data_IF_217289696211
#
_entry.id   IF_217289696211
#
_cell.length_a   1.000
_cell.length_b   1.000
_cell.length_c   1.000
_cell.angle_alpha   90.00
_cell.angle_beta   90.00
_cell.angle_gamma   90.00
#
_symmetry.space_group_name_H-M   'P 1'
#
loop_
_entity.id
_entity.type
_entity.pdbx_description
1 polymer ?
#
# COMPACT_ATOMS: atom_id res chain seq x y z
N UNK A 1 3.59 3.59 8.85
CA UNK A 1 3.71 4.46 8.22
C UNK A 1 2.29 5.43 8.20
N UNK A 2 1.71 6.61 8.36
CA UNK A 2 0.64 7.01 8.61
C UNK A 2 -0.25 6.54 7.32
N UNK A 3 -1.59 6.08 7.21
CA UNK A 3 -2.39 6.00 6.29
C UNK A 3 -3.08 7.07 6.26
N UNK A 4 -3.53 7.21 4.46
CA UNK A 4 -3.62 8.77 3.66
C UNK A 4 -5.38 8.84 3.28
N UNK A 5 -5.21 7.89 2.57
CA UNK A 5 -6.38 7.44 2.50
C UNK A 5 -6.76 6.06 1.62
N UNK A 6 -8.05 5.52 1.78
CA UNK A 6 -8.63 4.71 0.84
C UNK A 6 -8.56 4.97 -0.80
N UNK A 7 -8.31 3.57 -1.60
CA UNK A 7 -8.75 3.29 -3.13
C UNK A 7 -9.12 2.49 -3.54
N UNK A 8 -10.24 2.53 -4.15
CA UNK A 8 -10.58 1.36 -4.76
C UNK A 8 -9.64 1.13 -6.00
N UNK A 9 -9.77 0.09 -6.43
CA UNK A 9 -8.91 -0.11 -8.03
C UNK A 9 -9.63 -0.96 -8.57
N UNK A 10 -9.72 -1.46 -10.03
CA UNK A 10 -10.44 -1.79 -11.16
C UNK A 10 -9.39 -1.87 -11.80
N UNK A 11 -10.08 -3.03 -12.89
CA UNK A 11 -9.46 -3.01 -14.57
C UNK A 11 -10.85 -2.46 -15.64
N UNK A 12 -10.49 -2.31 -16.13
CA UNK A 12 -11.04 -1.88 -17.39
C UNK A 12 -11.14 -2.40 -18.68
N UNK A 13 -10.05 -3.27 -18.24
CA UNK A 13 -10.52 -4.75 -19.92
C UNK A 13 -11.43 -5.68 -19.27
N UNK A 14 -12.24 -5.54 -17.93
CA UNK A 14 -13.33 -7.00 -17.67
C UNK A 14 -14.53 -5.62 -17.88
N UNK A 15 -15.36 -5.48 -18.42
CA UNK A 15 -16.86 -4.75 -18.68
C UNK A 15 -17.78 -4.93 -17.97
N UNK A 16 -17.80 -6.18 -17.34
CA UNK A 16 -18.78 -7.12 -16.44
C UNK A 16 -18.40 -7.76 -14.93
N UNK A 17 -17.02 -6.58 -14.68
CA UNK A 17 -16.95 -7.42 -13.50
C UNK A 17 -16.53 -6.30 -12.24
N UNK A 18 -17.50 -6.10 -11.25
CA UNK A 18 -17.35 -5.33 -9.99
C UNK A 18 -16.13 -6.01 -9.39
N UNK A 19 -14.96 -6.82 -9.56
CA UNK A 19 -13.90 -7.22 -9.24
C UNK A 19 -12.82 -6.23 -8.60
N UNK A 20 -13.02 -4.83 -7.78
CA UNK A 20 -12.02 -4.37 -7.66
C UNK A 20 -11.40 -4.76 -6.27
N UNK A 21 -10.55 -3.95 -6.06
CA UNK A 21 -9.62 -4.02 -4.63
C UNK A 21 -9.35 -2.61 -3.97
N UNK A 22 -9.85 -2.97 -2.77
CA UNK A 22 -9.53 -1.49 -1.92
C UNK A 22 -8.33 -1.62 -1.15
N UNK A 23 -7.44 -0.67 -1.30
CA UNK A 23 -6.01 -0.92 -0.83
C UNK A 23 -5.97 0.55 0.35
N UNK A 24 -5.18 0.56 1.42
CA UNK A 24 -5.11 1.99 1.84
C UNK A 24 -3.95 2.75 2.05
N UNK A 25 -4.13 3.44 1.31
CA UNK A 25 -2.69 4.25 0.98
C UNK A 25 -2.21 4.88 1.89
N UNK A 26 -0.42 5.37 1.67
CA UNK A 26 0.59 4.76 1.07
C UNK A 26 0.56 2.81 1.55
N UNK A 27 0.56 2.38 0.19
CA UNK A 27 0.99 0.75 0.50
C UNK A 27 2.32 0.77 -0.33
N UNK A 28 2.91 -0.73 -0.36
CA UNK A 28 4.21 -1.10 -0.23
C UNK A 28 4.58 -1.89 -2.06
N UNK A 29 5.51 -1.89 -2.77
CA UNK A 29 5.14 -2.17 -3.95
C UNK A 29 4.51 -3.67 -4.42
N UNK A 30 4.78 -4.82 -3.31
CA UNK A 30 4.42 -5.54 -3.14
C UNK A 30 2.75 -5.80 -3.22
N UNK A 31 2.36 -4.94 -1.76
CA UNK A 31 0.77 -5.04 -2.28
C UNK A 31 0.51 -4.46 -3.50
N UNK A 32 1.08 -3.30 -3.99
CA UNK A 32 0.56 -2.69 -4.85
C UNK A 32 0.32 -3.85 -6.70
N UNK A 33 1.61 -4.61 -6.42
CA UNK A 33 1.90 -6.13 -7.55
C UNK A 33 0.81 -7.12 -7.21
N UNK A 34 0.51 -7.43 -6.04
CA UNK A 34 -0.46 -8.07 -5.71
C UNK A 34 -1.71 -7.94 -6.42
N UNK A 35 -2.53 -6.87 -5.91
CA UNK A 35 -3.76 -5.70 -6.24
C UNK A 35 -3.77 -6.14 -7.64
N UNK A 36 -2.99 -5.74 -8.48
CA UNK A 36 -3.27 -5.78 -9.88
C UNK A 36 -3.31 -7.54 -9.99
N UNK A 37 -2.45 -8.74 -9.44
CA UNK A 37 -2.49 -9.72 -10.05
C UNK A 37 -4.04 -10.10 -9.82
N UNK A 38 -4.66 -9.71 -8.23
CA UNK A 38 -6.03 -9.82 -7.95
C UNK A 38 -7.09 -9.52 -8.82
N UNK A 39 -6.68 -8.01 -9.26
CA UNK A 39 -8.09 -7.93 -10.47
C UNK A 39 -7.51 -8.41 -12.09
N UNK A 40 -6.66 -9.01 -11.90
CA UNK A 40 -6.34 -9.62 -13.32
C UNK A 40 -6.16 -9.04 -14.38
N UNK A 41 -5.25 -7.36 -14.18
CA UNK A 41 -4.82 -6.99 -15.03
C UNK A 41 -3.27 -7.67 -15.73
N UNK A 42 -3.70 -7.04 -17.30
CA UNK A 42 -2.13 -7.60 -17.85
C UNK A 42 -0.76 -5.89 -18.40
N UNK A 43 -1.41 -5.00 -17.68
CA UNK A 43 -0.94 -3.72 -17.56
C UNK A 43 -1.07 -2.44 -16.91
N UNK A 44 -0.36 -1.63 -15.88
CA UNK A 44 -0.74 -1.14 -15.28
C UNK A 44 -1.78 0.13 -16.06
N UNK A 45 -1.89 0.34 -17.37
CA UNK A 45 -2.62 1.06 -18.34
C UNK A 45 -3.98 0.91 -18.33
N UNK A 46 -3.99 -0.74 -18.04
CA UNK A 46 -5.95 -0.90 -18.05
C UNK A 46 -6.71 -0.79 -16.18
N UNK A 47 -5.94 -0.19 -15.42
CA UNK A 47 -5.80 -0.27 -14.23
C UNK A 47 -6.87 1.54 -14.15
N UNK A 48 -7.98 1.25 -13.62
CA UNK A 48 -8.90 2.40 -13.36
C UNK A 48 -8.70 2.81 -12.08
N UNK A 49 -8.15 3.57 -10.99
CA UNK A 49 -8.79 4.04 -9.33
C UNK A 49 -9.68 5.03 -9.33
N UNK A 50 -9.95 4.96 -7.66
CA UNK A 50 -10.42 6.00 -7.37
C UNK A 50 -10.35 6.17 -5.96
N UNK A 51 -10.10 7.30 -5.20
CA UNK A 51 -10.19 7.62 -3.92
C UNK A 51 -11.71 7.49 -3.60
N UNK A 52 -11.77 6.95 -2.58
CA UNK A 52 -13.00 6.73 -1.58
C UNK A 52 -13.03 7.05 -0.35
N UNK A 53 -12.07 7.59 0.81
CA UNK A 53 -12.02 8.02 1.89
C UNK A 53 -10.80 8.70 1.92
N UNK A 54 -10.57 9.92 1.91
CA UNK A 54 -9.31 10.55 2.43
C UNK A 54 -9.50 10.22 4.20
N UNK A 55 -8.36 9.77 5.17
CA UNK A 55 -8.15 9.82 6.42
C UNK A 55 -8.05 11.37 6.59
N UNK A 56 -7.17 11.98 6.16
CA UNK A 56 -6.15 12.87 6.09
C UNK A 56 -6.03 14.05 4.82
N UNK A 57 -5.78 15.18 4.74
CA UNK A 57 -5.68 15.96 4.05
C UNK A 57 -6.45 15.96 2.48
N UNK A 58 -7.67 16.00 3.34
CA UNK A 58 -9.57 16.42 1.80
C UNK A 58 -9.37 16.89 1.27
N UNK A 59 -8.35 18.22 1.82
CA UNK A 59 -8.43 19.73 0.42
C UNK A 59 -7.65 19.45 -0.34
N UNK A 60 -6.84 18.08 -0.97
CA UNK A 60 -6.05 17.64 -2.07
C UNK A 60 -7.38 17.24 -3.24
N UNK A 61 -8.33 16.66 -2.81
CA UNK A 61 -9.51 15.90 -3.60
C UNK A 61 -9.95 16.89 -4.61
N UNK A 62 -10.33 18.30 -4.57
CA UNK A 62 -10.51 18.70 -5.77
C UNK A 62 -9.48 19.38 -6.51
N UNK A 63 -8.05 18.13 -6.68
CA UNK A 63 -6.66 18.86 -6.94
C UNK A 63 -6.19 17.81 -7.47
N UNK A 64 -6.64 16.07 -7.48
CA UNK A 64 -5.94 15.18 -8.01
C UNK A 64 -6.80 15.14 -9.29
N UNK A 65 -5.68 15.02 -10.55
CA UNK A 65 -5.44 14.34 -12.06
C UNK A 65 -5.72 13.19 -11.89
N UNK A 66 -6.96 12.70 -12.56
CA UNK A 66 -7.85 11.52 -13.13
C UNK A 66 -6.68 11.21 -13.86
N UNK A 67 -5.65 11.74 -14.69
CA UNK A 67 -4.72 10.97 -15.44
C UNK A 67 -3.38 10.87 -14.93
N UNK A 68 -3.20 10.96 -13.64
CA UNK A 68 -2.53 10.62 -12.88
C UNK A 68 -2.24 8.95 -12.33
N UNK A 69 -1.18 8.66 -12.75
CA UNK A 69 -0.65 6.86 -12.56
C UNK A 69 -1.21 6.85 -11.27
N UNK A 70 -1.09 5.31 -11.04
CA UNK A 70 -1.71 4.87 -8.80
C UNK A 70 -0.14 5.09 -8.97
N UNK A 71 1.27 4.92 -9.08
CA UNK A 71 2.21 4.66 -8.93
C UNK A 71 2.52 6.17 -9.05
N UNK A 72 2.18 7.18 -9.09
CA UNK A 72 2.74 8.86 -8.87
C UNK A 72 1.77 9.21 -7.53
N UNK A 73 0.58 8.51 -7.57
CA UNK A 73 -0.05 8.90 -6.32
C UNK A 73 0.21 8.07 -5.15
N UNK A 74 0.48 6.83 -4.99
CA UNK A 74 1.21 6.28 -3.94
C UNK A 74 2.61 7.17 -3.42
N UNK A 75 3.07 7.48 -4.27
CA UNK A 75 4.31 8.48 -3.83
C UNK A 75 4.13 9.59 -3.34
N UNK A 76 3.22 10.19 -4.16
CA UNK A 76 2.69 11.00 -3.21
C UNK A 76 2.10 10.98 -1.59
N UNK A 77 1.02 9.76 -1.43
CA UNK A 77 1.07 9.66 -0.82
C UNK A 77 1.95 8.66 0.67
N UNK A 78 2.69 8.69 0.06
CA UNK A 78 4.32 7.92 1.02
C UNK A 78 4.29 8.90 1.16
N UNK A 79 5.03 10.56 0.73
CA UNK A 79 5.84 11.44 1.19
C UNK A 79 4.28 12.27 1.99
N UNK A 80 3.28 12.33 1.54
CA UNK A 80 2.34 13.04 3.13
C UNK A 80 2.65 11.79 4.73
N UNK A 81 2.56 11.07 4.22
CA UNK A 81 2.38 10.03 5.47
C UNK A 81 3.69 10.35 6.07
N UNK A 82 4.48 11.42 6.27
CA UNK A 82 5.79 10.83 6.95
C UNK A 82 5.54 12.86 7.64
N UNK A 83 4.57 13.69 7.31
CA UNK A 83 4.36 15.11 7.29
C UNK A 83 3.74 15.02 9.00
N UNK A 84 4.20 16.19 9.52
CA UNK A 84 3.70 16.36 10.75
C UNK A 84 2.36 17.47 11.09
N UNK A 85 2.15 17.64 11.98
CA UNK A 85 0.89 18.29 11.88
C UNK A 85 1.29 19.69 11.29
N UNK A 86 2.03 20.55 12.00
CA UNK A 86 2.72 21.85 11.17
C UNK A 86 3.25 21.54 9.87
N UNK A 87 3.06 20.84 9.72
CA UNK A 87 3.97 20.32 7.72
C UNK A 87 2.64 20.54 7.35
N UNK A 88 1.95 19.32 7.37
CA UNK A 88 0.25 19.57 7.15
C UNK A 88 -0.29 21.10 6.87
N UNK A 89 -0.38 21.81 7.90
CA UNK A 89 -0.70 23.48 7.80
C UNK A 89 -0.06 23.51 6.94
N UNK A 90 1.35 23.78 7.20
CA UNK A 90 2.36 24.29 5.84
C UNK A 90 1.98 23.95 3.99
N UNK A 91 1.41 22.45 4.16
CA UNK A 91 1.19 21.55 2.55
C UNK A 91 0.14 22.51 2.55
N UNK A 92 -1.10 22.60 2.83
CA UNK A 92 -2.23 23.26 2.84
C UNK A 92 -2.23 24.55 2.31
N UNK A 93 -1.65 25.33 3.00
CA UNK A 93 -1.18 26.78 2.51
C UNK A 93 -0.19 26.97 1.46
N UNK A 94 0.81 25.82 0.80
CA UNK A 94 1.72 26.22 0.18
C UNK A 94 0.66 25.65 -1.60
N UNK A 95 -0.10 24.85 -1.31
CA UNK A 95 -1.54 24.66 -2.05
C UNK A 95 -2.23 25.35 -2.58
N UNK A 96 -3.00 26.19 -1.34
CA UNK A 96 -3.39 27.49 -1.60
C UNK A 96 -2.70 28.35 -2.37
N UNK A 97 -1.60 28.79 -2.38
CA UNK A 97 -0.78 29.52 -2.83
C UNK A 97 -0.48 29.00 -4.43
N UNK A 98 -0.11 28.40 -4.33
CA UNK A 98 0.10 27.82 -5.81
C UNK A 98 -1.25 27.30 -6.87
N UNK A 99 -2.73 27.43 -6.46
CA UNK A 99 -3.61 27.19 -6.76
C UNK A 99 -4.14 28.64 -6.89
N UNK A 100 -3.93 29.84 -6.48
CA UNK A 100 -4.06 30.90 -6.69
C UNK A 100 -2.77 31.85 -7.46
N UNK A 101 -1.77 31.49 -7.87
CA UNK A 101 -1.10 31.15 -8.98
C UNK A 101 -1.14 30.66 -9.98
N UNK A 102 -1.41 29.42 -10.38
CA UNK A 102 -2.30 29.13 -11.39
C UNK A 102 -3.73 29.58 -11.81
N UNK A 103 -4.31 30.19 -10.84
CA UNK A 103 -5.77 31.50 -11.43
C UNK A 103 -5.15 32.46 -11.73
N UNK A 104 -3.86 33.04 -11.32
CA UNK A 104 -3.53 34.40 -12.33
C UNK A 104 -2.84 34.60 -13.37
N UNK A 105 -2.15 33.27 -13.11
CA UNK A 105 -1.24 32.97 -14.34
C UNK A 105 -1.82 32.37 -15.59
N UNK A 106 -3.32 32.08 -15.85
CA UNK A 106 -4.11 31.12 -16.44
C UNK A 106 -3.64 29.61 -16.49
N UNK A 107 -2.72 29.26 -16.00
CA UNK A 107 -2.23 28.11 -15.67
C UNK A 107 -3.52 26.63 -15.90
N UNK A 108 -2.97 25.77 -16.13
CA UNK A 108 -4.06 24.53 -15.72
C UNK A 108 -4.32 24.36 -14.52
N UNK A 109 -4.61 22.85 -14.66
CA UNK A 109 -4.56 22.32 -13.02
C UNK A 109 -3.70 21.96 -12.12
N UNK A 110 -3.34 21.68 -11.08
CA UNK A 110 -2.10 21.68 -10.26
C UNK A 110 -1.68 19.89 -11.33
N UNK A 111 -0.63 19.51 -10.97
CA UNK A 111 -0.27 18.58 -11.41
C UNK A 111 0.56 17.39 -10.29
N UNK A 112 0.58 16.51 -10.42
CA UNK A 112 1.09 15.64 -9.52
C UNK A 112 2.49 16.20 -9.20
N UNK A 113 3.36 16.31 -9.72
CA UNK A 113 4.52 16.39 -9.47
C UNK A 113 4.68 17.67 -8.78
N UNK A 114 3.61 18.95 -9.09
CA UNK A 114 3.87 19.82 -8.74
C UNK A 114 3.07 19.53 -6.87
N UNK A 115 2.34 19.29 -6.57
CA UNK A 115 1.36 18.68 -5.41
C UNK A 115 3.08 17.53 -4.57
N UNK A 116 3.81 17.05 -4.91
CA UNK A 116 5.14 16.21 -4.56
C UNK A 116 6.28 17.48 -4.39
N UNK A 117 5.90 17.92 -4.83
CA UNK A 117 7.13 18.98 -5.20
C UNK A 117 6.59 19.95 -3.65
N UNK A 118 5.60 20.25 -3.50
CA UNK A 118 5.12 20.89 -2.10
C UNK A 118 4.87 20.54 -1.29
N UNK A 119 4.71 18.73 -1.32
CA UNK A 119 5.01 18.37 -0.19
C UNK A 119 6.20 18.08 0.38
N UNK A 120 7.66 18.06 -0.45
CA UNK A 120 8.85 18.11 0.15
C UNK A 120 9.31 19.69 0.02
N UNK A 121 8.45 20.16 0.03
CA UNK A 121 9.04 21.57 0.28
C UNK A 121 8.20 22.51 1.91
N UNK A 122 7.62 21.74 2.46
CA UNK A 122 6.76 22.26 3.84
C UNK A 122 7.65 23.01 4.53
N UNK A 123 8.81 22.18 4.86
CA UNK A 123 9.77 22.98 5.66
C UNK A 123 10.74 24.11 5.46
N UNK A 124 10.02 24.70 4.10
CA UNK A 124 10.38 26.20 3.77
C UNK A 124 9.41 27.23 3.70
N UNK A 125 8.36 26.81 4.91
CA UNK A 125 7.35 27.65 5.60
C UNK A 125 7.34 27.90 6.79
N UNK A 126 7.14 28.96 7.56
CA UNK A 126 6.56 29.53 8.23
C UNK A 126 4.89 28.93 9.05
N UNK A 127 4.78 28.43 10.05
CA UNK A 127 3.46 28.21 10.22
C UNK A 127 2.87 28.95 11.75
N UNK A 128 2.62 30.04 11.59
CA UNK A 128 1.72 30.91 12.53
C UNK A 128 -0.03 29.77 12.82
N UNK A 129 0.57 29.29 14.38
CA UNK A 129 -1.20 28.35 14.63
C UNK A 129 -2.28 29.60 15.10
N UNK A 130 -1.55 30.20 15.74
CA UNK A 130 -2.49 31.13 16.49
C UNK A 130 -3.30 32.35 15.84
N UNK A 131 -3.12 32.53 14.74
CA UNK A 131 -3.12 33.80 13.35
C UNK A 131 -4.04 33.08 12.22
N UNK A 132 -5.27 33.39 12.42
CA UNK A 132 -6.31 33.05 11.65
C UNK A 132 -7.54 34.51 11.19
N UNK A 133 -7.10 35.59 11.33
CA UNK A 133 -7.70 36.59 10.57
C UNK A 133 -6.25 37.63 10.33
N UNK A 134 -6.63 38.49 9.54
CA UNK A 134 -5.90 40.00 9.47
C UNK A 134 -5.86 40.43 10.92
N UNK A 135 -6.45 40.73 11.47
CA UNK A 135 -6.21 41.43 12.33
C UNK A 135 -5.15 40.70 13.32
N UNK A 136 -5.16 39.70 13.50
CA UNK A 136 -4.12 38.48 14.33
C UNK A 136 -3.11 38.69 14.23
N UNK A 137 -2.85 38.68 12.88
CA UNK A 137 -1.88 38.50 11.89
C UNK A 137 -1.18 39.88 12.33
N UNK A 138 -1.89 41.33 12.56
CA UNK A 138 -1.45 42.89 12.37
C UNK A 138 -0.64 42.97 13.73
N UNK A 139 -1.71 41.77 14.55
CA UNK A 139 -0.88 42.27 16.33
C UNK A 139 0.14 41.48 16.04
N UNK A 140 0.37 40.34 16.10
CA UNK A 140 1.60 39.34 15.80
C UNK A 140 2.48 40.17 15.29
N UNK A 141 2.56 41.07 13.82
CA UNK A 141 3.89 41.75 13.66
C UNK A 141 4.19 42.78 14.46
N UNK A 142 3.24 43.57 14.98
CA UNK A 142 3.13 44.82 15.85
C UNK A 142 3.86 44.21 17.39
N UNK A 143 3.16 43.53 17.55
CA UNK A 143 3.54 42.99 19.78
C UNK A 143 5.03 42.24 19.60
N UNK A 144 5.61 41.67 18.50
CA UNK A 144 6.66 40.95 18.54
C UNK A 144 7.88 41.90 17.52
N UNK A 145 7.95 43.43 17.41
CA UNK A 145 8.48 44.10 16.97
C UNK A 145 8.99 44.14 15.37
N UNK A 146 8.25 42.94 14.93
CA UNK A 146 8.50 43.18 13.48
C UNK A 146 7.84 44.67 12.36
N UNK A 147 7.46 45.45 13.13
CA UNK A 147 7.50 46.30 12.26
C UNK A 147 7.70 47.74 12.98
N UNK A 148 9.22 47.80 12.76
CA UNK A 148 10.28 48.67 13.35
C UNK A 148 9.52 50.41 13.38
N UNK A 149 9.05 50.54 12.11
CA UNK A 149 8.00 51.66 11.62
C UNK A 149 6.80 52.46 12.63
N UNK A 150 6.67 51.24 13.80
CA UNK A 150 5.77 51.51 14.80
C UNK A 150 6.46 51.45 16.22
N UNK A 151 7.55 51.12 16.11
CA UNK A 151 8.49 51.02 17.79
C UNK A 151 8.73 51.86 18.37
N UNK A 152 8.77 53.03 17.48
CA UNK A 152 8.62 54.74 18.35
C UNK A 152 7.75 55.08 18.94
N UNK A 153 6.13 54.41 18.68
CA UNK A 153 5.12 55.17 18.71
C UNK A 153 4.92 54.50 20.30
N UNK A 154 4.04 55.77 21.68
CA UNK A 154 4.31 55.60 22.73
C UNK A 154 2.85 54.77 22.71
N UNK A 155 2.90 53.81 24.06
CA UNK A 155 1.66 53.32 24.08
C UNK A 155 0.17 53.35 23.74
N UNK A 156 -0.01 55.00 23.97
CA UNK A 156 -1.03 55.12 24.13
C UNK A 156 -1.99 54.84 22.50
N UNK A 157 -0.60 55.07 21.35
CA UNK A 157 -0.95 55.48 19.99
C UNK A 157 -1.13 53.78 19.50
N UNK A 158 -1.12 52.38 20.29
CA UNK A 158 -1.28 51.16 19.82
C UNK A 158 -2.41 51.28 19.75
N UNK A 159 -3.41 51.43 21.19
CA UNK A 159 -4.96 51.61 21.07
C UNK A 159 -5.54 51.81 19.85
N UNK A 160 -4.70 52.80 19.52
CA UNK A 160 -5.29 53.50 17.60
C UNK A 160 -4.83 52.87 16.69
N UNK A 161 -3.76 51.87 16.49
CA UNK A 161 -3.93 51.25 14.96
C UNK A 161 -4.64 49.94 14.76
N UNK A 162 -5.02 50.16 13.64
CA UNK A 162 -5.99 48.91 12.91
C UNK A 162 -5.12 47.96 12.42
N UNK A 163 -5.32 46.89 12.90
CA UNK A 163 -4.17 46.03 13.25
C UNK A 163 -4.78 44.97 11.81
N UNK A 164 -6.06 45.11 11.41
CA UNK A 164 -6.93 44.27 10.72
C UNK A 164 -6.20 44.61 9.33
N UNK A 165 -5.84 45.93 8.99
CA UNK A 165 -5.53 47.02 7.79
C UNK A 165 -3.53 46.69 7.41
N UNK A 166 -3.68 46.70 9.09
CA UNK A 166 -1.77 46.06 9.00
C UNK A 166 -1.41 44.89 8.94
N UNK A 167 -1.99 43.57 9.11
CA UNK A 167 -2.00 42.48 8.94
C UNK A 167 -2.49 41.83 7.26
N UNK A 168 -3.52 42.83 7.10
CA UNK A 168 -3.70 42.84 5.28
C UNK A 168 -2.08 43.52 4.44
N UNK A 169 -1.89 44.46 4.82
CA UNK A 169 -0.47 44.52 3.94
C UNK A 169 0.72 43.36 4.28
N UNK A 170 0.74 43.31 5.55
CA UNK A 170 1.82 42.12 5.32
C UNK A 170 1.35 41.33 4.61
N UNK A 171 0.34 40.45 4.83
CA UNK A 171 -0.29 39.24 4.06
C UNK A 171 0.04 39.07 2.59
N UNK A 172 -0.19 40.69 2.03
CA UNK A 172 -0.16 41.42 0.53
C UNK A 172 1.09 40.93 -0.19
N UNK A 173 2.28 41.89 0.81
CA UNK A 173 3.75 42.00 0.93
C UNK A 173 4.04 40.57 0.80
N UNK A 174 4.01 39.60 1.89
CA UNK A 174 4.92 38.51 1.53
C UNK A 174 4.14 36.85 0.89
N UNK A 175 2.68 37.49 0.45
CA UNK A 175 2.13 36.50 -0.53
C UNK A 175 1.95 35.45 0.54
N UNK A 176 1.82 35.37 1.77
CA UNK A 176 0.95 34.49 2.40
C UNK A 176 -0.50 34.28 2.83
N UNK A 177 -0.83 33.05 2.99
CA UNK A 177 -2.47 32.57 2.94
C UNK A 177 -2.88 32.32 4.48
N UNK A 178 -4.03 32.32 4.90
CA UNK A 178 -4.63 31.58 5.98
C UNK A 178 -5.40 30.22 5.87
N UNK A 179 -5.22 29.48 6.30
CA UNK A 179 -5.46 28.01 6.31
C UNK A 179 -6.62 27.87 7.94
N UNK A 180 -7.51 26.81 8.03
CA UNK A 180 -8.18 26.13 8.90
C UNK A 180 -7.34 26.35 10.61
N UNK A 181 -6.32 25.78 10.28
CA UNK A 181 -4.79 25.61 11.13
C UNK A 181 -4.19 26.91 11.55
N UNK A 182 -3.88 27.85 10.77
CA UNK A 182 -3.10 29.30 11.16
C UNK A 182 -2.29 29.66 9.80
N UNK A 183 -2.19 30.64 9.88
CA UNK A 183 -1.18 31.39 9.00
C UNK A 183 0.22 30.89 8.43
N UNK A 184 -0.22 30.52 6.65
CA UNK A 184 1.34 30.19 6.17
C UNK A 184 1.68 31.25 5.33
N UNK A 185 3.37 31.19 5.37
CA UNK A 185 4.47 32.08 4.47
C UNK A 185 5.15 31.43 4.64
N UNK A 186 5.67 31.56 3.25
CA UNK A 186 7.03 30.83 2.36
C UNK A 186 7.85 31.67 2.57
N UNK A 187 9.02 30.84 3.52
CA UNK A 187 10.47 31.62 3.83
C UNK A 187 11.56 31.27 3.31
N UNK A 188 11.50 30.31 2.05
CA UNK A 188 12.38 30.43 1.02
C UNK A 188 12.10 29.98 -0.65
N UNK A 189 12.33 29.81 -1.09
CA UNK A 189 12.19 29.31 -2.41
C UNK A 189 12.17 27.63 -2.33
N UNK A 190 11.25 27.59 -3.39
CA UNK A 190 10.79 26.26 -3.60
C UNK A 190 11.32 25.62 -4.35
N UNK A 191 12.48 24.58 -4.04
CA UNK A 191 13.39 23.77 -4.18
C UNK A 191 12.11 22.65 -5.48
N UNK A 192 12.96 22.61 -6.74
CA UNK A 192 12.44 21.35 -7.43
C UNK A 192 12.14 20.27 -7.38
N UNK A 193 11.83 19.37 -7.37
CA UNK A 193 11.18 18.14 -7.18
C UNK A 193 12.40 17.16 -7.90
N UNK A 194 13.28 16.65 -6.86
CA UNK A 194 14.66 15.49 -7.21
C UNK A 194 13.62 14.48 -8.14
N UNK A 195 14.69 13.84 -9.07
CA UNK A 195 14.43 13.08 -10.18
C UNK A 195 13.70 11.75 -9.27
N UNK A 196 12.48 11.18 -9.64
CA UNK A 196 11.73 10.28 -9.33
C UNK A 196 11.34 9.18 -10.06
N UNK A 197 11.62 8.16 -9.18
CA UNK A 197 11.49 6.71 -9.91
C UNK A 197 10.31 6.04 -9.49
N UNK A 198 8.81 6.14 -9.99
CA UNK A 198 7.93 5.31 -9.48
C UNK A 198 7.90 3.92 -9.53
N UNK A 199 8.66 3.55 -9.91
CA UNK A 199 8.87 1.59 -9.99
C UNK A 199 10.02 2.13 -9.58
N UNK A 200 10.82 0.85 -8.77
CA UNK A 200 12.02 0.47 -8.28
C UNK A 200 11.92 -1.40 -8.15
N UNK A 201 13.03 -1.42 -9.07
CA UNK A 201 13.21 -3.21 -9.79
C UNK A 201 13.55 -3.61 -7.46
N UNK A 202 12.20 -4.82 -7.08
CA UNK A 202 12.19 -5.21 -6.16
C UNK A 202 13.24 -6.01 -6.24
N UNK A 203 14.33 -6.51 -4.76
CA UNK A 203 15.55 -7.07 -5.28
C UNK A 203 15.19 -8.71 -3.80
N UNK A 204 14.37 -7.84 -2.83
CA UNK A 204 13.97 -8.93 -1.86
C UNK A 204 12.48 -9.82 -2.04
N UNK A 205 12.41 -10.66 -1.57
CA UNK A 205 11.11 -11.61 -1.24
C UNK A 205 10.42 -11.21 0.20
N UNK A 206 11.17 -11.17 0.98
CA UNK A 206 10.51 -10.60 2.29
C UNK A 206 11.28 -9.56 2.81
N UNK A 207 10.78 -8.31 3.17
CA UNK A 207 11.56 -7.30 3.41
C UNK A 207 10.98 -7.03 5.42
N UNK A 208 11.60 -7.12 6.29
CA UNK A 208 11.21 -7.16 7.78
C UNK A 208 12.28 -5.79 8.36
N UNK A 209 10.97 -5.23 9.08
CA UNK A 209 11.33 -3.56 9.91
C UNK A 209 11.77 -4.03 11.23
N UNK A 210 13.19 -3.95 11.54
CA UNK A 210 13.55 -4.69 13.13
C UNK A 210 13.69 -2.91 13.74
N UNK A 211 13.32 -3.40 15.16
CA UNK A 211 13.81 -2.47 15.90
C UNK A 211 14.48 -3.05 17.46
N UNK A 212 15.30 -2.19 17.80
CA UNK A 212 16.03 -2.92 19.28
C UNK A 212 14.87 -2.89 20.66
N UNK A 213 14.88 -3.89 21.31
CA UNK A 213 14.16 -3.68 22.55
C UNK A 213 14.00 -2.95 23.18
N UNK A 214 15.59 -2.61 23.77
CA UNK A 214 15.97 -1.49 25.05
C UNK A 214 15.79 -0.22 24.38
N UNK A 215 15.87 0.06 22.85
CA UNK A 215 16.04 1.32 22.53
C UNK A 215 15.53 1.42 21.47
N UNK A 216 14.49 1.82 21.20
CA UNK A 216 13.05 2.34 20.27
C UNK A 216 14.13 2.96 18.81
N UNK A 217 15.03 3.95 18.95
CA UNK A 217 15.72 4.85 17.82
C UNK A 217 16.19 3.92 17.03
N UNK A 218 17.15 2.91 17.53
CA UNK A 218 17.58 1.75 16.77
C UNK A 218 16.74 0.78 15.82
N UNK A 219 16.72 1.06 14.48
CA UNK A 219 16.20 0.59 13.86
C UNK A 219 17.18 -0.01 12.56
N UNK A 220 16.41 -0.95 11.84
CA UNK A 220 17.30 -1.39 10.82
C UNK A 220 16.27 -2.06 9.70
N UNK A 221 16.56 -2.17 8.56
CA UNK A 221 16.05 -2.99 7.31
C UNK A 221 16.41 -4.19 6.79
N UNK A 222 15.98 -5.58 7.26
CA UNK A 222 16.64 -6.59 6.71
C UNK A 222 15.93 -7.28 5.41
N UNK A 223 16.45 -7.19 3.96
CA UNK A 223 16.02 -7.81 2.69
C UNK A 223 16.47 -9.12 2.88
N UNK A 224 15.35 -10.04 2.93
CA UNK A 224 15.44 -11.94 2.28
C UNK A 224 15.08 -11.74 1.28
N UNK A 225 15.89 -13.07 0.51
CA UNK A 225 16.58 -13.66 1.50
C UNK A 225 18.04 -13.08 1.53
N UNK A 226 18.83 -13.36 2.90
CA UNK A 226 20.01 -12.42 3.51
C UNK A 226 21.41 -13.74 3.30
N UNK A 227 22.50 -12.81 3.43
CA UNK A 227 23.44 -13.56 3.70
C UNK A 227 23.45 -13.49 4.94
N UNK A 228 24.26 -14.79 5.57
CA UNK A 228 24.87 -14.83 7.67
C UNK A 228 25.61 -13.00 7.65
N UNK A 229 26.33 -12.84 6.76
CA UNK A 229 27.23 -11.64 6.97
C UNK A 229 26.15 -10.51 6.35
N UNK A 230 25.41 -10.17 6.15
CA UNK A 230 24.68 -8.85 6.10
C UNK A 230 23.25 -9.83 7.84
N UNK A 231 23.05 -10.38 7.58
CA UNK A 231 22.49 -10.79 9.68
C UNK A 231 23.18 -10.20 10.39
N UNK A 232 24.61 -10.31 10.49
CA UNK A 232 25.48 -9.75 11.38
C UNK A 232 25.54 -8.41 11.30
N UNK A 233 25.88 -7.74 10.51
CA UNK A 233 25.73 -6.25 9.81
C UNK A 233 24.21 -5.43 10.35
N UNK A 234 23.13 -6.05 10.11
CA UNK A 234 21.65 -5.71 10.79
C UNK A 234 21.70 -5.69 12.43
N UNK A 235 22.60 -6.53 13.07
CA UNK A 235 22.52 -6.83 14.21
C UNK A 235 23.22 -5.74 15.05
N UNK A 236 24.27 -5.21 14.14
CA UNK A 236 25.35 -4.34 14.86
C UNK A 236 24.42 -2.92 14.51
N UNK A 237 23.67 -2.65 13.43
CA UNK A 237 23.16 -1.63 13.37
C UNK A 237 22.33 -1.44 14.42
N UNK A 238 21.34 -2.75 14.80
CA UNK A 238 20.12 -2.43 16.29
C UNK A 238 21.28 -2.25 17.32
N UNK A 239 22.53 -2.49 17.51
CA UNK A 239 22.47 -2.81 18.49
C UNK A 239 22.18 -3.93 19.45
N UNK A 240 21.63 -5.39 18.71
CA UNK A 240 21.38 -5.73 19.27
C UNK A 240 22.53 -7.35 18.92
N UNK A 241 22.75 -7.90 20.35
CA UNK A 241 24.42 -8.76 19.86
C UNK A 241 23.38 -10.41 19.53
N UNK A 242 22.09 -10.60 19.97
CA UNK A 242 21.30 -11.64 20.00
C UNK A 242 19.80 -11.43 19.25
N UNK A 243 19.26 -11.84 18.75
CA UNK A 243 18.40 -11.62 17.85
C UNK A 243 16.88 -11.50 18.62
N UNK A 244 16.96 -12.45 20.23
CA UNK A 244 16.12 -11.72 20.81
C UNK A 244 15.93 -10.08 21.51
N UNK A 245 17.10 -9.47 21.68
CA UNK A 245 17.36 -8.00 22.06
C UNK A 245 16.39 -7.23 20.90
N UNK A 246 15.50 -7.48 19.67
CA UNK A 246 15.06 -6.78 18.98
C UNK A 246 13.76 -7.31 18.50
N UNK A 247 12.92 -6.93 17.74
CA UNK A 247 11.28 -7.07 17.45
C UNK A 247 11.33 -6.95 15.95
N UNK A 248 9.98 -7.27 15.35
CA UNK A 248 9.34 -6.88 14.40
C UNK A 248 8.52 -5.92 14.13
N UNK A 249 9.23 -4.63 13.81
CA UNK A 249 8.14 -3.14 13.57
C UNK A 249 7.41 -3.16 12.42
N UNK A 250 7.36 -4.17 11.14
CA UNK A 250 6.96 -4.51 9.95
C UNK A 250 7.76 -5.61 9.10
N UNK A 251 6.77 -5.87 8.69
CA UNK A 251 6.46 -7.04 7.14
C UNK A 251 6.50 -6.53 5.89
N UNK A 252 7.36 -6.65 4.82
CA UNK A 252 6.77 -6.24 3.48
C UNK A 252 7.24 -8.01 2.20
N UNK A 253 6.14 -8.41 2.32
CA UNK A 253 6.53 -9.77 2.25
C UNK A 253 5.66 -9.86 0.07
N UNK A 254 6.23 -10.50 -0.29
CA UNK A 254 5.61 -11.00 -2.17
C UNK A 254 4.61 -11.84 -1.56
N UNK A 255 4.10 -12.32 -0.70
CA UNK A 255 2.97 -13.09 -0.49
C UNK A 255 2.42 -12.44 0.75
N UNK A 256 1.22 -11.78 0.76
CA UNK A 256 0.41 -10.81 1.53
C UNK A 256 0.35 -11.48 2.63
N UNK A 257 -0.16 -12.93 2.41
CA UNK A 257 -0.44 -13.46 4.24
C UNK A 257 0.87 -13.56 5.04
N UNK A 258 1.77 -13.29 4.86
CA UNK A 258 2.94 -13.33 5.46
C UNK A 258 3.30 -12.26 6.23
N UNK A 259 2.83 -11.30 5.74
CA UNK A 259 2.52 -9.65 6.54
C UNK A 259 2.13 -9.69 8.06
N UNK A 260 1.01 -11.13 8.00
CA UNK A 260 0.26 -11.36 9.32
C UNK A 260 0.86 -12.12 9.91
N UNK A 261 1.80 -13.37 9.77
CA UNK A 261 2.02 -14.83 10.19
C UNK A 261 3.46 -14.14 10.87
N UNK A 262 4.09 -13.38 10.25
CA UNK A 262 5.97 -13.14 10.25
C UNK A 262 5.88 -12.36 11.41
N UNK A 263 5.49 -12.76 12.80
CA UNK A 263 6.07 -11.50 13.60
C UNK A 263 6.94 -12.00 15.21
N UNK A 264 7.65 -13.47 15.01
CA UNK A 264 8.40 -13.71 15.70
C UNK A 264 10.05 -13.79 15.22
N UNK A 265 10.97 -13.04 15.97
CA UNK A 265 12.46 -12.76 15.61
C UNK A 265 13.09 -14.19 15.61
N UNK A 266 12.44 -14.79 16.85
CA UNK A 266 13.26 -16.49 16.66
C UNK A 266 13.18 -17.04 15.89
N UNK A 267 12.32 -16.68 14.68
CA UNK A 267 11.88 -17.28 13.37
C UNK A 267 13.10 -17.21 11.98
N UNK A 268 13.73 -16.27 12.48
CA UNK A 268 14.24 -15.32 11.60
C UNK A 268 15.05 -15.95 10.45
N UNK A 269 16.10 -17.38 10.66
CA UNK A 269 16.60 -18.16 10.10
C UNK A 269 15.67 -19.20 9.02
N UNK A 270 14.36 -19.31 10.01
CA UNK A 270 13.09 -20.11 8.86
C UNK A 270 12.87 -19.04 7.82
N UNK A 271 12.23 -17.81 8.14
CA UNK A 271 11.79 -16.92 7.55
C UNK A 271 12.95 -16.63 6.12
N UNK A 272 14.21 -16.78 6.80
CA UNK A 272 15.29 -17.08 5.35
C UNK A 272 15.21 -17.89 4.31
N UNK A 273 14.65 -18.91 4.78
CA UNK A 273 14.86 -20.37 4.11
C UNK A 273 13.45 -20.10 3.41
N UNK A 274 12.72 -19.69 4.28
CA UNK A 274 11.18 -19.55 3.25
C UNK A 274 11.03 -18.46 2.27
N UNK A 275 12.32 -17.11 2.45
CA UNK A 275 12.60 -16.22 1.28
C UNK A 275 13.02 -17.17 0.03
N UNK A 276 14.07 -18.00 0.10
CA UNK A 276 14.61 -18.62 -0.59
C UNK A 276 13.74 -19.08 -1.64
N UNK A 277 13.26 -20.39 -0.48
CA UNK A 277 11.99 -20.89 -1.22
C UNK A 277 11.19 -20.41 -2.17
N UNK A 278 10.50 -19.09 -2.04
CA UNK A 278 9.74 -17.81 -2.60
C UNK A 278 10.36 -17.67 -3.96
N UNK A 279 11.94 -16.85 -3.71
CA UNK A 279 12.30 -16.90 -5.26
C UNK A 279 12.41 -18.17 -6.00
N UNK A 280 12.55 -19.25 -5.74
CA UNK A 280 12.05 -20.60 -6.47
C UNK A 280 11.10 -20.45 -7.45
N UNK A 281 10.30 -19.99 -6.52
CA UNK A 281 8.84 -20.35 -6.59
C UNK A 281 8.33 -19.17 -7.52
N UNK A 282 9.11 -17.93 -7.59
CA UNK A 282 8.88 -17.23 -8.45
C UNK A 282 9.15 -17.09 -9.87
N UNK A 283 10.69 -17.96 -9.60
CA UNK A 283 11.64 -17.81 -10.70
C UNK A 283 10.69 -19.36 -11.48
N UNK A 284 10.14 -20.13 -11.28
CA UNK A 284 9.38 -21.62 -11.47
C UNK A 284 7.98 -21.07 -12.57
N UNK A 285 7.65 -20.03 -11.81
CA UNK A 285 6.13 -18.95 -12.33
C UNK A 285 5.27 -20.50 -11.09
N UNK A 286 5.79 -21.01 -10.19
CA UNK A 286 4.73 -21.42 -9.50
C UNK A 286 4.21 -20.52 -7.84
N UNK A 287 4.34 -18.77 -7.77
CA UNK A 287 4.05 -18.04 -6.82
C UNK A 287 2.68 -17.74 -7.05
N UNK A 288 2.15 -17.61 -7.90
CA UNK A 288 0.73 -17.53 -7.74
C UNK A 288 -0.21 -18.54 -7.56
N UNK A 289 0.39 -19.70 -7.56
CA UNK A 289 -0.19 -21.15 -7.15
C UNK A 289 -0.10 -21.49 -5.53
N UNK A 290 1.17 -20.42 -5.09
CA UNK A 290 1.30 -20.86 -3.72
C UNK A 290 0.52 -19.71 -2.71
N UNK A 291 0.78 -18.37 -3.41
CA UNK A 291 -0.47 -17.43 -2.81
C UNK A 291 -1.78 -17.89 -2.75
N UNK A 292 -2.28 -18.23 -3.89
CA UNK A 292 -3.52 -19.37 -3.29
C UNK A 292 -3.89 -20.34 -2.28
N UNK A 293 -3.07 -21.13 -2.31
CA UNK A 293 -2.91 -22.03 -1.77
C UNK A 293 -2.64 -21.61 -0.09
N UNK A 294 -1.77 -20.30 -0.13
CA UNK A 294 -1.69 -20.10 1.45
C UNK A 294 -2.91 -19.35 2.08
N UNK A 295 -3.89 -18.98 1.02
CA UNK A 295 -5.12 -17.97 1.32
C UNK A 295 -6.08 -18.85 1.37
N UNK A 296 -6.57 -19.66 0.67
CA UNK A 296 -6.97 -21.15 0.76
C UNK A 296 -6.80 -21.75 1.88
N UNK A 297 -6.15 -21.94 2.66
CA UNK A 297 -6.23 -23.36 3.70
C UNK A 297 -5.89 -22.64 4.64
N UNK A 298 -5.82 -21.24 5.09
CA UNK A 298 -6.11 -20.68 6.36
C UNK A 298 -5.00 -20.75 7.27
N UNK A 299 -4.09 -20.82 6.44
CA UNK A 299 -2.61 -20.72 7.28
C UNK A 299 -2.34 -19.75 8.80
N UNK A 300 -2.39 -20.49 9.98
CA UNK A 300 -1.99 -19.57 10.78
C UNK A 300 -0.61 -19.45 11.46
N UNK A 301 0.69 -20.39 11.20
CA UNK A 301 1.65 -20.56 11.35
C UNK A 301 2.06 -20.56 10.73
N UNK A 302 4.01 -20.28 10.57
CA UNK A 302 4.99 -20.41 9.98
C UNK A 302 5.09 -22.02 9.66
N UNK A 303 5.00 -22.85 10.14
CA UNK A 303 4.68 -24.38 9.95
C UNK A 303 3.52 -24.62 9.11
N UNK A 304 2.44 -24.00 9.31
CA UNK A 304 1.64 -24.25 8.01
C UNK A 304 2.20 -23.79 6.58
N UNK A 305 2.92 -22.82 6.64
CA UNK A 305 3.33 -22.29 5.22
C UNK A 305 4.26 -23.16 4.35
N UNK A 306 4.93 -23.80 5.52
CA UNK A 306 6.24 -24.67 5.02
C UNK A 306 5.24 -26.02 4.93
N UNK A 307 4.51 -26.46 5.16
CA UNK A 307 3.80 -27.70 5.35
C UNK A 307 2.81 -27.67 3.74
N UNK A 308 2.41 -26.36 3.66
CA UNK A 308 1.66 -26.02 2.06
C UNK A 308 2.48 -26.01 0.88
N UNK A 309 3.84 -25.42 1.22
CA UNK A 309 5.24 -25.43 0.54
C UNK A 309 5.61 -26.37 -0.03
N UNK A 310 5.84 -27.70 0.67
CA UNK A 310 5.79 -29.26 0.85
C UNK A 310 5.26 -29.83 -0.23
N UNK A 311 3.77 -29.30 -0.04
CA UNK A 311 3.32 -30.11 -0.65
C UNK A 311 1.96 -29.53 -1.58
N UNK A 312 2.80 -28.47 -2.42
CA UNK A 312 2.30 -27.62 -3.28
C UNK A 312 1.90 -28.36 -4.89
N UNK A 313 3.01 -29.60 -4.77
CA UNK A 313 2.51 -30.39 -6.01
C UNK A 313 1.21 -30.95 -5.71
N UNK A 314 0.38 -31.21 -4.69
CA UNK A 314 -0.78 -31.99 -4.04
C UNK A 314 -1.51 -31.17 -4.55
N UNK A 315 -1.75 -29.73 -5.38
CA UNK A 315 -3.04 -28.93 -5.34
C UNK A 315 -2.93 -28.63 -6.65
N UNK A 316 -4.41 -28.48 -6.85
CA UNK A 316 -4.36 -27.95 -8.32
C UNK A 316 -5.07 -26.79 -8.69
N UNK A 317 -5.02 -25.63 -9.46
CA UNK A 317 -5.19 -24.39 -9.99
C UNK A 317 -4.94 -24.02 -10.76
N UNK A 318 -6.31 -23.42 -10.88
CA UNK A 318 -7.11 -22.72 -12.18
C UNK A 318 -7.15 -20.99 -12.41
N UNK A 319 -6.15 -20.61 -12.80
CA UNK A 319 -6.40 -18.91 -12.70
C UNK A 319 -6.81 -18.35 -13.07
N UNK A 320 -7.91 -19.06 -14.51
CA UNK A 320 -9.37 -18.56 -15.15
C UNK A 320 -10.54 -18.59 -14.01
N UNK A 321 -10.33 -19.23 -13.22
CA UNK A 321 -11.61 -19.03 -12.50
C UNK A 321 -11.80 -18.82 -11.38
N UNK A 322 -12.23 -17.45 -11.21
CA UNK A 322 -12.18 -16.54 -10.33
C UNK A 322 -13.09 -16.51 -9.36
N UNK A 323 -14.58 -16.65 -9.75
CA UNK A 323 -15.90 -16.32 -9.38
C UNK A 323 -16.71 -17.50 -9.36
N UNK A 324 -17.41 -17.70 -8.82
CA UNK A 324 -18.82 -18.29 -9.49
C UNK A 324 -18.84 -18.32 -10.71
N UNK A 325 -19.18 -17.54 -11.52
CA UNK A 325 -19.78 -17.16 -12.60
C UNK A 325 -18.84 -18.02 -13.44
N UNK A 326 -17.51 -17.37 -13.68
CA UNK A 326 -16.79 -18.28 -14.39
C UNK A 326 -16.43 -19.79 -14.21
N UNK A 327 -16.46 -20.36 -12.87
CA UNK A 327 -16.74 -21.73 -12.22
C UNK A 327 -17.94 -22.32 -13.32
N UNK A 328 -19.34 -21.64 -13.35
CA UNK A 328 -20.31 -22.16 -13.40
C UNK A 328 -20.43 -22.43 -15.23
N UNK A 329 -19.26 -21.51 -15.66
CA UNK A 329 -19.11 -21.40 -17.25
C UNK A 329 -18.31 -22.73 -18.07
N UNK A 330 -17.73 -22.12 -17.27
CA UNK A 330 -16.54 -23.11 -17.53
C UNK A 330 -16.86 -25.12 -17.07
N UNK A 331 -17.69 -25.39 -16.19
CA UNK A 331 -18.65 -26.63 -16.24
C UNK A 331 -18.98 -26.76 -16.89
N UNK A 332 -20.15 -25.82 -16.93
CA UNK A 332 -21.39 -26.24 -18.35
C UNK A 332 -20.79 -26.15 -19.07
N UNK A 333 -19.65 -25.69 -19.92
CA UNK A 333 -19.13 -25.97 -21.27
C UNK A 333 -18.00 -27.28 -21.50
N UNK A 334 -17.47 -27.72 -19.79
CA UNK A 334 -17.16 -29.02 -19.75
C UNK A 334 -18.55 -30.21 -20.03
N UNK A 335 -19.60 -30.42 -19.45
CA UNK A 335 -20.20 -31.30 -19.18
C UNK A 335 -21.31 -30.92 -20.93
N UNK A 336 -21.71 -30.24 -21.56
CA UNK A 336 -22.55 -30.00 -22.34
C UNK A 336 -22.11 -29.75 -23.29
N UNK A 337 -21.23 -28.36 -23.43
CA UNK A 337 -20.59 -27.82 -24.91
C UNK A 337 -21.10 -27.20 -25.71
N UNK A 338 -20.59 -26.10 -25.80
CA UNK A 338 -21.58 -24.90 -26.55
C UNK A 338 -22.71 -24.38 -26.30
N UNK A 339 -23.68 -24.46 -27.79
CA UNK A 339 -24.77 -23.74 -27.08
C UNK A 339 -25.78 -24.50 -26.22
N UNK A 340 -25.63 -25.82 -25.82
CA UNK A 340 -26.39 -26.64 -24.87
C UNK A 340 -26.07 -25.57 -23.06
N UNK A 341 -24.65 -25.22 -23.16
CA UNK A 341 -23.75 -24.32 -21.96
C UNK A 341 -24.87 -23.21 -21.95
N UNK A 342 -24.47 -22.65 -22.92
CA UNK A 342 -25.15 -21.32 -23.24
C UNK A 342 -26.62 -21.09 -22.99
N UNK A 343 -27.63 -22.61 -23.19
CA UNK A 343 -29.00 -22.15 -22.83
C UNK A 343 -28.90 -22.76 -21.90
N UNK A 344 -28.59 -22.98 -20.86
CA UNK A 344 -28.46 -24.06 -19.45
C UNK A 344 -28.30 -22.70 -18.57
N UNK A 345 -27.15 -22.10 -18.97
CA UNK A 345 -26.71 -21.01 -18.25
C UNK A 345 -27.48 -20.04 -17.80
N UNK A 346 -27.95 -19.44 -19.05
CA UNK A 346 -29.54 -18.40 -18.99
C UNK A 346 -30.43 -18.72 -17.95
N UNK A 347 -30.84 -20.50 -17.78
CA UNK A 347 -31.59 -20.66 -16.79
C UNK A 347 -31.63 -21.29 -15.39
N UNK A 348 -30.44 -21.41 -15.07
CA UNK A 348 -29.94 -22.44 -14.22
C UNK A 348 -29.79 -21.03 -12.98
N UNK A 349 -30.04 -21.67 -11.27
CA UNK A 349 -29.88 -20.93 -10.54
C UNK A 349 -28.03 -21.36 -10.28
N UNK A 350 -27.23 -19.99 -10.69
CA UNK A 350 -25.85 -20.46 -10.44
C UNK A 350 -24.95 -20.52 -9.58
N UNK A 351 -25.55 -19.39 -8.54
CA UNK A 351 -24.83 -19.79 -7.00
C UNK A 351 -25.09 -20.97 -6.12
N UNK A 352 -26.31 -21.27 -6.54
CA UNK A 352 -26.35 -22.87 -6.04
C UNK A 352 -25.57 -23.71 -6.79
N UNK A 353 -25.71 -23.79 -7.88
CA UNK A 353 -24.33 -24.18 -8.71
C UNK A 353 -23.22 -24.62 -8.40
N UNK A 354 -23.00 -23.38 -8.52
CA UNK A 354 -21.02 -23.13 -8.50
C UNK A 354 -20.75 -23.45 -6.65
N UNK A 355 -22.05 -23.39 -5.68
CA UNK A 355 -21.68 -24.28 -3.93
C UNK A 355 -21.04 -25.69 -4.23
N UNK A 356 -22.20 -26.15 -4.89
CA UNK A 356 -22.59 -27.24 -4.99
C UNK A 356 -21.29 -28.15 -6.01
N UNK A 357 -20.96 -27.44 -7.46
CA UNK A 357 -19.49 -27.83 -7.32
C UNK A 357 -18.44 -27.35 -6.82
N UNK A 358 -17.99 -26.55 -6.13
CA UNK A 358 -16.79 -26.31 -5.23
C UNK A 358 -17.11 -26.86 -4.20
N UNK A 359 -18.21 -27.41 -3.40
CA UNK A 359 -18.24 -28.79 -2.43
C UNK A 359 -17.68 -30.03 -3.02
N UNK A 360 -18.19 -30.21 -4.12
CA UNK A 360 -18.10 -32.01 -5.34
C UNK A 360 -16.17 -31.86 -5.48
N UNK A 361 -15.48 -30.66 -5.20
CA UNK A 361 -14.42 -30.63 -6.01
C UNK A 361 -13.34 -30.25 -4.80
N UNK A 362 -14.22 -30.05 -3.60
CA UNK A 362 -13.61 -29.70 -2.57
C UNK A 362 -12.46 -27.98 -2.35
N UNK A 363 -13.12 -27.87 -3.78
CA UNK A 363 -12.28 -26.12 -4.44
C UNK A 363 -12.63 -25.20 -3.39
N UNK A 364 -12.14 -24.18 -3.33
CA UNK A 364 -12.48 -22.45 -3.13
C UNK A 364 -11.95 -21.74 -4.22
N UNK A 365 -12.54 -20.69 -4.13
CA UNK A 365 -11.99 -19.64 -4.91
C UNK A 365 -11.04 -18.75 -4.10
N UNK A 366 -10.01 -18.00 -4.92
CA UNK A 366 -9.80 -17.21 -4.16
C UNK A 366 -9.12 -16.07 -5.50
N UNK A 367 -9.24 -14.89 -4.84
CA UNK A 367 -8.73 -13.77 -5.82
C UNK A 367 -7.30 -13.90 -6.87
N UNK A 368 -7.29 -15.00 -7.10
CA UNK A 368 -5.35 -15.43 -7.48
C UNK A 368 -6.48 -16.55 -8.40
N UNK A 369 -7.18 -17.52 -8.11
CA UNK A 369 -8.11 -18.52 -8.92
C UNK A 369 -8.47 -19.55 -8.46
N UNK A 370 -9.09 -20.74 -8.92
CA UNK A 370 -9.83 -21.50 -8.09
C UNK A 370 -8.46 -22.88 -7.03
N UNK A 371 -8.69 -23.04 -6.65
CA UNK A 371 -7.97 -24.25 -5.48
C UNK A 371 -8.38 -24.96 -5.08
N UNK A 372 -8.26 -26.25 -5.37
CA UNK A 372 -8.59 -27.83 -4.92
C UNK A 372 -7.45 -28.69 -4.78
N UNK A 373 -7.59 -29.74 -3.92
CA UNK A 373 -6.47 -31.08 -3.58
C UNK A 373 -6.62 -31.79 -4.67
N UNK A 374 -5.45 -32.56 -5.28
CA UNK A 374 -5.72 -33.32 -6.49
C UNK A 374 -6.67 -34.70 -6.19
N UNK A 375 -6.98 -34.98 -4.55
CA UNK A 375 -7.63 -36.21 -4.14
C UNK A 375 -9.17 -35.54 -3.78
N UNK A 376 -9.27 -34.83 -4.26
CA UNK A 376 -10.69 -34.00 -4.01
C UNK A 376 -11.09 -33.84 -2.47
N UNK A 377 -10.38 -33.49 -1.31
CA UNK A 377 -10.72 -34.11 -0.50
C UNK A 377 -10.68 -32.27 0.12
N UNK A 378 -11.13 -32.11 1.73
CA UNK A 378 -11.47 -30.71 2.22
C UNK A 378 -10.31 -29.74 2.45
N UNK A 379 -10.06 -28.97 1.99
CA UNK A 379 -8.63 -28.04 1.54
C UNK A 379 -7.72 -27.75 2.93
N UNK A 380 -8.80 -27.72 4.35
CA UNK A 380 -8.42 -27.40 5.80
C UNK A 380 -8.21 -28.26 6.13
N UNK A 381 -8.18 -29.73 5.63
CA UNK A 381 -7.86 -31.11 6.64
C UNK A 381 -6.34 -31.22 5.86
N UNK A 382 -5.88 -31.92 6.84
CA UNK A 382 -4.43 -32.46 6.77
C UNK A 382 -4.19 -33.58 5.25
N UNK A 383 -3.24 -33.09 4.00
CA UNK A 383 -3.27 -33.94 3.10
C UNK A 383 -2.47 -35.90 4.01
N UNK A 384 -3.28 -36.94 3.53
CA UNK A 384 -2.86 -37.83 3.95
C UNK A 384 -1.45 -38.31 3.50
N UNK A 385 -0.55 -38.80 4.24
CA UNK A 385 0.60 -39.22 3.86
C UNK A 385 0.23 -40.59 2.69
N UNK A 386 1.20 -40.55 1.35
CA UNK A 386 1.37 -41.47 0.47
C UNK A 386 2.21 -42.52 1.20
N UNK A 387 1.42 -43.68 1.74
CA UNK A 387 2.64 -44.77 2.09
C UNK A 387 2.89 -45.28 0.99
N UNK A 388 4.34 -45.17 0.94
CA UNK A 388 5.17 -45.61 -0.24
C UNK A 388 4.60 -47.08 -0.30
N UNK A 389 3.90 -47.88 -1.16
CA UNK A 389 3.98 -48.94 -1.48
C UNK A 389 5.07 -49.67 -1.46
N UNK A 390 5.79 -50.41 -0.23
CA UNK A 390 7.06 -51.37 -0.69
C UNK A 390 6.73 -52.09 -2.68
N UNK A 391 7.53 -51.92 -3.20
CA UNK A 391 7.02 -52.69 -4.32
C UNK A 391 8.04 -54.07 -3.82
N UNK A 392 6.92 -55.02 -3.61
CA UNK A 392 6.97 -56.47 -3.00
C UNK A 392 7.78 -56.84 -4.47
N UNK A 393 9.13 -56.76 -4.52
CA UNK A 393 9.51 -57.94 -5.42
C UNK A 393 9.27 -59.77 -5.61
N UNK A 394 8.72 -60.35 -6.41
CA UNK A 394 8.08 -61.59 -6.44
C UNK A 394 9.70 -61.93 -6.26
N UNK A 395 9.20 -63.06 -5.33
CA UNK A 395 10.32 -64.15 -5.16
C UNK A 395 10.15 -65.22 -5.95
N UNK A 396 10.99 -65.02 -6.86
CA UNK A 396 11.18 -66.57 -8.23
C UNK A 396 12.00 -67.75 -7.54
N UNK A 397 10.95 -68.60 -6.56
CA UNK A 397 11.79 -69.80 -5.78
C UNK A 397 11.83 -70.65 -7.21
N UNK A 398 13.06 -71.13 -6.80
CA UNK A 398 13.53 -72.61 -7.66
C UNK A 398 12.81 -73.71 -7.11
#
# INVERSE_FOLDING_TARGET
MRKVCEVYLGSSSTSDDERGVELTFPVSQYEMMDAFEQIYTKAPGDVYWQVDEFYCFYYLAPHLDESMSIFEFNSLTEQLSKLDERQETAMQGLLQMQVNKHMQENNGPITTQELMMLASNVDHCQVLADVHSNEDLGKFYVENGFREDLDALPDSAYALLDYAKIGKQMRESEAGTFTPHGYVVRTEELEPLPDYEPQREISYMIRLTLMNHENEQKTAVLDLPATEQRMQEVQKELDAPEWFDAQFTGCDAIVPKLNTLLTDVEDLPRINELAQSLQELKASGQLTKFKAVVGATQCETLDDVFDRLEKLPQYCFETKIRDKDALVRDELEFVLGGKDADLIYKHLNREAYAEDVLKQYGAELTPYGMVNRADFGPLHEPIPEQKQEQSQEPQMGM
#
